data_IF_509362913548
#
_entry.id   IF_509362913548
#
_cell.length_a   1.000
_cell.length_b   1.000
_cell.length_c   1.000
_cell.angle_alpha   90.00
_cell.angle_beta   90.00
_cell.angle_gamma   90.00
#
_symmetry.space_group_name_H-M   'P 1'
#
loop_
_entity.id
_entity.type
_entity.pdbx_description
1 polymer ?
#
# COMPACT_ATOMS: atom_id res chain seq x y z
N UNK A 1 -19.45 -25.10 -22.74
CA UNK A 1 -19.75 -24.53 -22.06
C UNK A 1 -18.71 -23.90 -20.96
N UNK A 2 -18.59 -24.67 -20.03
CA UNK A 2 -18.16 -24.60 -18.41
C UNK A 2 -16.51 -24.49 -18.79
N UNK A 3 -16.07 -24.13 -19.43
CA UNK A 3 -14.31 -24.24 -19.62
C UNK A 3 -14.32 -22.96 -20.81
N UNK A 4 -15.12 -22.12 -21.26
CA UNK A 4 -15.09 -21.25 -22.23
C UNK A 4 -15.25 -19.84 -21.19
N UNK A 5 -15.82 -19.65 -20.08
CA UNK A 5 -16.10 -19.05 -18.70
C UNK A 5 -14.65 -19.00 -18.18
N UNK A 6 -14.36 -20.43 -17.69
CA UNK A 6 -13.34 -20.53 -16.69
C UNK A 6 -11.59 -19.96 -17.48
N UNK A 7 -11.80 -20.02 -18.62
CA UNK A 7 -10.59 -19.98 -19.25
C UNK A 7 -10.18 -18.53 -19.40
N UNK A 8 -11.49 -18.07 -19.96
CA UNK A 8 -11.78 -16.65 -19.87
C UNK A 8 -10.92 -15.63 -18.87
N UNK A 9 -11.39 -16.29 -17.66
CA UNK A 9 -11.02 -15.76 -16.21
C UNK A 9 -9.95 -16.00 -15.71
N UNK A 10 -9.71 -17.29 -16.29
CA UNK A 10 -7.55 -17.64 -15.62
C UNK A 10 -7.12 -16.67 -16.65
N UNK A 11 -7.52 -16.27 -17.73
CA UNK A 11 -6.54 -15.38 -18.81
C UNK A 11 -6.12 -13.65 -17.87
N UNK A 12 -7.42 -13.72 -17.75
CA UNK A 12 -7.46 -12.43 -17.00
C UNK A 12 -6.49 -12.18 -16.07
N UNK A 13 -6.97 -12.88 -14.99
CA UNK A 13 -5.85 -13.38 -14.01
C UNK A 13 -4.00 -13.73 -13.93
N UNK A 14 -4.23 -14.43 -14.77
CA UNK A 14 -2.80 -14.57 -15.41
C UNK A 14 -1.84 -13.08 -15.93
N UNK A 15 -2.47 -12.41 -17.16
CA UNK A 15 -2.24 -11.14 -17.54
C UNK A 15 -1.90 -10.06 -15.76
N UNK A 16 -2.87 -10.51 -15.16
CA UNK A 16 -2.84 -9.24 -14.01
C UNK A 16 -1.28 -9.64 -13.16
N UNK A 17 -0.96 -11.33 -12.86
CA UNK A 17 0.03 -11.43 -12.61
C UNK A 17 1.44 -11.08 -13.06
N UNK A 18 1.33 -11.07 -14.55
CA UNK A 18 2.29 -10.63 -15.50
C UNK A 18 2.66 -9.50 -15.43
N UNK A 19 1.24 -8.46 -15.59
CA UNK A 19 1.30 -6.70 -15.81
C UNK A 19 2.06 -6.08 -14.24
N UNK A 20 1.79 -7.13 -13.12
CA UNK A 20 2.00 -6.19 -11.82
C UNK A 20 3.38 -5.68 -11.75
N UNK A 21 3.73 -4.81 -11.09
CA UNK A 21 5.07 -4.40 -11.18
C UNK A 21 5.90 -4.55 -10.24
N UNK A 22 6.91 -4.84 -10.48
CA UNK A 22 7.93 -6.44 -9.61
C UNK A 22 7.62 -5.73 -8.67
N UNK A 23 7.97 -4.69 -7.87
CA UNK A 23 7.72 -4.31 -6.05
C UNK A 23 6.69 -5.22 -5.52
N UNK A 24 5.68 -4.83 -6.35
CA UNK A 24 4.42 -5.41 -5.63
C UNK A 24 4.69 -6.74 -5.60
N UNK A 25 5.08 -7.36 -6.63
CA UNK A 25 5.09 -8.87 -6.80
C UNK A 25 5.86 -9.43 -5.65
N UNK A 26 7.17 -9.19 -6.05
CA UNK A 26 8.00 -9.03 -4.87
C UNK A 26 7.95 -9.24 -3.25
N UNK A 27 7.29 -7.95 -2.70
CA UNK A 27 6.39 -7.77 -1.41
C UNK A 27 5.46 -8.82 -1.23
N UNK A 28 4.41 -9.26 -2.24
CA UNK A 28 3.13 -9.84 -2.00
C UNK A 28 3.75 -11.51 -1.91
N UNK A 29 4.79 -11.95 -2.36
CA UNK A 29 5.43 -13.18 -2.36
C UNK A 29 5.82 -13.28 -1.40
N UNK A 30 6.42 -12.44 -0.86
CA UNK A 30 7.18 -12.38 0.99
C UNK A 30 5.95 -12.83 2.00
N UNK A 31 5.05 -11.94 2.05
CA UNK A 31 3.84 -12.02 2.79
C UNK A 31 3.14 -13.24 2.75
N UNK A 32 2.77 -13.85 1.12
CA UNK A 32 2.35 -15.35 1.08
C UNK A 32 3.28 -15.89 1.55
N UNK A 33 4.25 -16.15 0.67
CA UNK A 33 5.35 -17.03 1.69
C UNK A 33 5.33 -17.37 3.22
N UNK A 34 5.55 -16.37 3.72
CA UNK A 34 4.99 -16.22 5.53
C UNK A 34 3.81 -16.88 6.12
N UNK A 35 2.67 -16.63 5.30
CA UNK A 35 1.44 -17.69 5.62
C UNK A 35 1.37 -18.61 5.32
N UNK A 36 1.93 -19.44 4.27
CA UNK A 36 2.39 -20.59 3.73
C UNK A 36 3.32 -21.32 4.69
N UNK A 37 4.02 -20.69 5.47
CA UNK A 37 4.97 -21.57 6.36
C UNK A 37 3.96 -21.36 7.77
N UNK A 38 3.47 -20.15 7.62
CA UNK A 38 2.26 -20.53 9.29
C UNK A 38 1.34 -21.77 9.16
N UNK A 39 0.70 -21.41 7.84
CA UNK A 39 -0.33 -22.63 7.58
C UNK A 39 0.44 -24.36 7.81
N UNK A 40 1.41 -24.36 7.24
CA UNK A 40 2.59 -25.69 7.24
C UNK A 40 3.33 -26.03 8.33
N UNK A 41 3.39 -25.37 9.30
CA UNK A 41 3.87 -25.30 10.78
C UNK A 41 2.59 -25.60 12.06
N UNK A 42 1.50 -24.83 11.44
CA UNK A 42 -0.10 -25.48 12.06
C UNK A 42 -0.96 -26.51 11.68
N UNK A 43 -0.27 -27.28 10.78
CA UNK A 43 -0.98 -28.10 9.86
C UNK A 43 -2.31 -28.24 10.01
N UNK A 44 -3.04 -26.99 8.93
CA UNK A 44 -4.24 -26.96 8.77
C UNK A 44 -4.10 -28.09 8.07
N UNK A 45 -5.80 -28.34 7.99
CA UNK A 45 -6.40 -29.51 7.44
C UNK A 45 -6.62 -29.11 6.01
N UNK A 46 -6.86 -27.41 5.71
CA UNK A 46 -6.93 -27.26 4.04
C UNK A 46 -5.72 -26.91 4.14
N UNK A 47 -4.58 -26.53 4.46
CA UNK A 47 -3.52 -26.72 3.63
C UNK A 47 -3.16 -24.97 4.14
N UNK A 48 -2.73 -24.01 2.65
CA UNK A 48 -2.62 -23.03 2.66
C UNK A 48 -3.67 -22.18 1.88
N UNK A 49 -4.84 -23.14 1.70
CA UNK A 49 -6.31 -22.23 1.72
C UNK A 49 -6.27 -21.11 2.47
N UNK A 50 -6.51 -20.05 2.18
CA UNK A 50 -6.65 -18.89 2.64
C UNK A 50 -8.43 -19.01 2.72
N UNK A 51 -8.16 -18.38 4.36
CA UNK A 51 -9.60 -19.04 5.00
C UNK A 51 -9.61 -17.14 5.48
N UNK A 52 -10.93 -16.70 5.94
CA UNK A 52 -11.21 -15.53 7.07
C UNK A 52 -10.15 -16.40 8.16
N UNK A 53 -10.47 -17.00 8.58
CA UNK A 53 -10.58 -17.63 10.26
C UNK A 53 -8.79 -17.50 10.12
N UNK A 54 -7.96 -18.23 9.22
CA UNK A 54 -6.58 -18.11 9.23
C UNK A 54 -6.00 -17.01 9.07
N UNK A 55 -6.64 -16.20 8.11
CA UNK A 55 -6.15 -14.93 7.65
C UNK A 55 -5.82 -13.87 9.29
N UNK A 56 -6.93 -14.16 10.27
CA UNK A 56 -7.41 -13.69 11.06
C UNK A 56 -6.27 -13.92 12.66
N UNK A 57 -6.18 -15.30 12.46
CA UNK A 57 -4.99 -15.78 13.18
C UNK A 57 -3.76 -15.65 13.27
N UNK A 58 -3.77 -16.01 11.56
CA UNK A 58 -2.26 -15.31 10.95
C UNK A 58 -1.45 -13.67 11.50
N UNK A 59 -2.48 -12.89 11.13
CA UNK A 59 -2.45 -11.69 11.73
C UNK A 59 -2.14 -11.46 13.31
N UNK A 60 -2.71 -11.79 13.54
CA UNK A 60 -3.21 -11.44 15.55
C UNK A 60 -2.11 -12.62 16.14
N UNK A 61 -1.62 -13.59 15.48
CA UNK A 61 0.10 -14.29 16.15
C UNK A 61 0.59 -13.73 15.64
N UNK A 62 1.16 -13.52 14.49
CA UNK A 62 2.56 -13.74 13.77
C UNK A 62 2.96 -12.20 13.04
N UNK A 63 1.84 -11.30 12.73
CA UNK A 63 1.98 -10.09 12.30
C UNK A 63 2.17 -9.36 12.98
N UNK A 64 1.06 -8.98 13.91
CA UNK A 64 0.40 -7.95 14.77
C UNK A 64 1.79 -7.73 15.77
N UNK A 65 2.13 -6.91 16.34
CA UNK A 65 3.77 -7.27 17.31
C UNK A 65 4.80 -7.56 17.47
N UNK A 66 5.42 -7.68 15.88
CA UNK A 66 6.64 -8.22 15.35
C UNK A 66 7.14 -6.76 15.19
N UNK A 67 8.93 -6.91 15.17
CA UNK A 67 9.71 -5.82 14.98
C UNK A 67 10.03 -5.60 13.66
N UNK A 68 9.75 -4.36 13.35
CA UNK A 68 10.37 -4.18 11.36
C UNK A 68 11.46 -4.92 11.38
N UNK A 69 11.72 -4.94 9.85
CA UNK A 69 13.18 -5.56 9.34
C UNK A 69 13.87 -4.38 9.00
N UNK A 70 13.14 -3.20 9.28
CA UNK A 70 14.36 -1.87 8.80
C UNK A 70 14.56 -1.31 10.37
N UNK A 71 13.58 -1.63 11.42
CA UNK A 71 14.02 -0.83 12.96
C UNK A 71 13.45 -1.44 13.64
N UNK A 72 14.67 -2.47 14.56
CA UNK A 72 13.84 -3.12 15.12
C UNK A 72 13.52 -2.69 16.92
N UNK A 73 13.48 -1.56 16.53
CA UNK A 73 12.64 -0.52 17.86
C UNK A 73 11.04 -0.48 17.90
N UNK A 74 10.66 -0.39 15.99
CA UNK A 74 9.17 -0.41 16.24
C UNK A 74 8.47 -1.58 15.52
N UNK A 75 7.94 -1.51 15.85
CA UNK A 75 6.72 -3.00 15.44
C UNK A 75 6.21 -2.27 14.36
N UNK A 76 5.92 -3.35 13.80
CA UNK A 76 4.98 -3.21 12.29
C UNK A 76 3.91 -2.44 12.57
N UNK A 77 3.66 -1.42 11.82
CA UNK A 77 2.63 -0.46 11.80
C UNK A 77 1.20 -0.73 10.88
N UNK A 78 0.16 -0.51 10.80
CA UNK A 78 -0.90 -0.51 10.59
C UNK A 78 -1.03 -1.03 8.57
N UNK A 79 -0.39 0.30 8.59
CA UNK A 79 0.00 0.10 6.61
C UNK A 79 0.75 -1.41 5.86
N UNK A 80 1.79 -2.23 6.93
CA UNK A 80 2.26 -2.90 6.75
C UNK A 80 1.29 -4.31 6.79
N UNK A 81 0.51 -3.85 8.25
CA UNK A 81 -0.62 -5.09 8.06
C UNK A 81 -1.76 -5.10 7.15
N UNK A 82 -1.77 -3.69 6.50
CA UNK A 82 -2.82 -4.00 5.50
C UNK A 82 -1.95 -4.26 3.98
N UNK A 83 -0.78 -4.68 3.99
CA UNK A 83 -0.36 -4.72 3.09
C UNK A 83 -0.45 -6.59 3.02
N UNK A 84 -0.18 -7.28 4.36
CA UNK A 84 -0.26 -8.57 4.35
C UNK A 84 -2.21 -9.05 3.75
N UNK A 85 -2.54 -8.19 4.34
CA UNK A 85 -4.08 -8.62 4.00
C UNK A 85 -4.31 -8.30 2.57
N UNK A 86 -3.99 -7.72 2.01
CA UNK A 86 -4.27 -7.38 0.45
C UNK A 86 -3.48 -8.57 -0.32
N UNK A 87 -2.09 -8.44 0.08
CA UNK A 87 -1.45 -9.80 -0.44
C UNK A 87 -2.00 -11.52 -0.27
N UNK A 88 -2.66 -11.42 0.88
CA UNK A 88 -3.75 -12.48 1.01
C UNK A 88 -5.13 -12.82 0.55
N UNK A 89 -5.32 -11.54 0.54
CA UNK A 89 -6.84 -11.21 -0.94
C UNK A 89 -5.97 -11.88 -2.21
N UNK A 90 -4.94 -11.32 -2.57
CA UNK A 90 -4.79 -11.64 -3.77
C UNK A 90 -4.69 -13.41 -3.89
N UNK A 91 -3.85 -13.95 -3.24
CA UNK A 91 -4.16 -14.95 -3.69
C UNK A 91 -5.05 -16.11 -2.91
N UNK A 92 -6.05 -15.75 -2.32
CA UNK A 92 -7.72 -15.89 -1.98
C UNK A 92 -8.09 -15.91 -3.51
N UNK A 93 -8.12 -14.63 -4.12
CA UNK A 93 -8.86 -14.71 -5.62
C UNK A 93 -8.34 -15.91 -6.65
N UNK A 94 -6.69 -15.87 -6.54
CA UNK A 94 -6.16 -17.13 -7.50
C UNK A 94 -6.27 -18.22 -6.42
N UNK A 95 -6.82 -18.59 -5.70
CA UNK A 95 -7.25 -19.65 -5.35
C UNK A 95 -8.75 -20.60 -5.80
N UNK A 96 -9.77 -19.38 -5.70
CA UNK A 96 -10.95 -18.97 -5.89
C UNK A 96 -10.96 -19.19 -7.84
N UNK A 97 -10.18 -18.72 -8.55
CA UNK A 97 -9.99 -18.62 -9.81
C UNK A 97 -9.64 -19.79 -10.28
N UNK A 98 -8.67 -20.65 -9.53
CA UNK A 98 -8.11 -22.07 -9.46
C UNK A 98 -8.90 -23.31 -9.67
N UNK A 99 -10.19 -22.52 -9.16
CA UNK A 99 -11.40 -23.39 -7.61
C UNK A 99 -10.73 -24.58 -6.99
N UNK A 100 -9.55 -23.82 -6.35
CA UNK A 100 -8.99 -24.89 -4.83
C UNK A 100 -9.59 -23.85 -3.88
N UNK A 101 -10.28 -22.88 -3.97
CA UNK A 101 -10.70 -22.59 -2.43
C UNK A 101 -12.16 -21.64 -2.93
N UNK A 102 -12.97 -22.72 -2.32
CA UNK A 102 -14.22 -22.55 -2.10
C UNK A 102 -14.94 -21.70 -0.97
N UNK A 103 -14.75 -20.94 -0.08
CA UNK A 103 -14.73 -20.70 1.20
C UNK A 103 -14.70 -18.63 1.13
N UNK A 104 -15.47 -18.74 2.12
CA UNK A 104 -15.83 -16.83 1.87
C UNK A 104 -14.81 -15.74 1.38
N UNK A 105 -15.35 -14.99 1.16
CA UNK A 105 -14.08 -13.70 1.09
C UNK A 105 -13.28 -13.54 2.72
N UNK A 106 -12.31 -13.75 2.62
CA UNK A 106 -11.07 -13.80 3.64
C UNK A 106 -11.10 -12.49 4.77
N UNK A 107 -11.92 -10.97 4.06
CA UNK A 107 -11.77 -10.26 4.61
C UNK A 107 -13.12 -9.70 5.35
N UNK A 108 -13.55 -11.00 6.73
CA UNK A 108 -14.29 -10.74 7.49
C UNK A 108 -14.38 -9.67 8.20
N UNK A 109 -15.52 -9.42 9.35
CA UNK A 109 -16.07 -8.40 9.77
C UNK A 109 -14.82 -8.48 10.82
N UNK A 110 -13.97 -9.53 11.44
CA UNK A 110 -13.56 -9.47 12.57
C UNK A 110 -12.12 -8.83 11.76
N UNK A 111 -11.66 -9.24 10.98
CA UNK A 111 -10.29 -9.26 10.37
C UNK A 111 -10.49 -6.97 9.68
N UNK A 112 -11.86 -6.82 9.60
CA UNK A 112 -11.98 -5.58 9.83
C UNK A 112 -11.64 -4.79 10.87
N UNK A 113 -12.41 -5.45 12.07
CA UNK A 113 -12.09 -4.95 13.28
C UNK A 113 -10.57 -4.97 13.68
N UNK A 114 -9.56 -6.16 13.49
CA UNK A 114 -8.85 -6.45 13.95
C UNK A 114 -7.85 -4.96 13.52
N UNK A 115 -8.08 -4.79 11.96
CA UNK A 115 -7.29 -3.76 11.23
C UNK A 115 -7.60 -2.40 11.84
N UNK A 116 -8.51 -1.97 12.24
CA UNK A 116 -9.11 -0.71 12.49
C UNK A 116 -8.42 -0.46 13.89
N UNK A 117 -8.26 -1.37 14.95
CA UNK A 117 -7.93 -1.44 16.20
C UNK A 117 -6.32 -1.43 16.12
N UNK A 118 -5.62 -2.17 15.35
CA UNK A 118 -4.08 -1.80 15.24
C UNK A 118 -3.96 -0.75 14.95
N UNK A 119 -4.86 0.13 13.43
CA UNK A 119 -4.57 1.55 13.43
C UNK A 119 -4.69 2.78 14.82
N UNK A 120 -5.59 1.95 15.33
CA UNK A 120 -5.91 3.05 16.46
C UNK A 120 -5.35 2.95 17.55
N UNK A 121 -4.24 1.57 17.83
CA UNK A 121 -3.09 2.14 18.74
C UNK A 121 -2.04 2.24 18.29
N UNK A 122 -1.70 2.33 16.46
CA UNK A 122 -0.72 3.03 16.02
C UNK A 122 -0.50 4.29 16.31
N UNK A 123 -2.23 5.43 16.00
CA UNK A 123 -2.17 6.42 16.30
C UNK A 123 -2.35 6.89 17.70
N UNK A 124 -2.28 6.23 18.35
CA UNK A 124 -2.06 6.59 20.08
C UNK A 124 -1.13 6.49 20.38
N UNK A 125 0.41 5.74 20.11
CA UNK A 125 1.54 5.29 20.65
C UNK A 125 1.97 6.30 19.48
N UNK A 126 1.69 6.89 18.31
CA UNK A 126 2.16 8.16 17.86
C UNK A 126 1.75 9.79 18.74
N UNK A 127 0.94 9.72 19.01
CA UNK A 127 0.41 10.92 19.75
C UNK A 127 0.86 11.18 21.10
N UNK A 128 1.58 9.80 21.93
CA UNK A 128 2.14 9.78 23.02
C UNK A 128 3.52 9.97 23.10
N UNK A 129 3.90 9.25 21.22
CA UNK A 129 5.22 9.78 21.51
C UNK A 129 5.99 11.36 20.90
N UNK A 130 4.38 12.25 20.90
CA UNK A 130 4.48 13.35 19.98
C UNK A 130 5.63 13.15 18.76
N UNK A 131 4.75 12.33 17.90
CA UNK A 131 5.34 12.37 16.45
C UNK A 131 4.44 12.95 15.90
N UNK A 132 5.48 13.96 14.94
CA UNK A 132 4.80 15.42 14.40
C UNK A 132 4.18 14.68 13.27
N UNK A 133 2.77 15.08 13.35
CA UNK A 133 1.90 14.60 12.28
C UNK A 133 1.80 15.07 10.63
N UNK A 134 2.52 16.04 10.36
CA UNK A 134 3.39 16.84 9.77
C UNK A 134 4.51 16.33 9.09
N UNK A 135 5.36 15.75 9.33
CA UNK A 135 6.39 15.27 8.96
C UNK A 135 6.31 14.81 7.52
N UNK A 136 6.51 14.54 6.48
CA UNK A 136 6.89 14.28 5.06
C UNK A 136 5.34 14.48 4.49
N UNK A 137 4.51 15.23 5.33
CA UNK A 137 3.09 15.71 3.92
C UNK A 137 3.37 17.09 3.61
N UNK A 138 2.45 17.36 3.01
CA UNK A 138 2.52 18.50 2.13
C UNK A 138 2.45 20.09 3.16
N UNK A 139 2.69 19.74 4.30
CA UNK A 139 2.81 20.57 5.07
C UNK A 139 3.93 20.86 5.78
N UNK A 140 4.77 19.67 5.59
CA UNK A 140 6.44 19.70 5.58
C UNK A 140 6.62 20.64 4.05
N UNK A 141 6.18 21.83 4.42
CA UNK A 141 6.72 22.71 3.69
C UNK A 141 8.40 23.40 3.60
N UNK A 142 8.82 23.99 2.94
CA UNK A 142 10.24 25.01 2.30
C UNK A 142 9.56 26.10 3.87
N UNK A 143 10.20 25.94 5.02
CA UNK A 143 10.28 26.84 6.17
C UNK A 143 10.42 28.16 6.37
N UNK A 144 11.41 28.24 5.33
CA UNK A 144 12.13 29.67 5.05
C UNK A 144 12.02 29.83 3.84
N UNK A 145 12.16 31.35 3.55
CA UNK A 145 12.34 31.61 1.91
C UNK A 145 13.75 31.44 1.97
N UNK A 146 14.92 31.13 1.82
CA UNK A 146 16.27 30.43 2.10
C UNK A 146 15.91 29.21 1.26
N UNK A 147 15.32 28.47 1.86
CA UNK A 147 15.12 26.87 1.56
C UNK A 147 13.94 26.72 0.26
N UNK A 148 13.49 27.36 -0.11
CA UNK A 148 12.20 27.95 -1.11
C UNK A 148 13.50 28.50 -2.16
N UNK A 149 14.46 29.64 -2.04
CA UNK A 149 15.03 30.19 -3.08
C UNK A 149 16.02 28.65 -3.56
N UNK A 150 17.00 27.92 -2.74
CA UNK A 150 17.41 26.76 -3.05
C UNK A 150 16.83 25.88 -3.59
N UNK A 151 15.68 25.37 -3.42
CA UNK A 151 14.82 24.80 -4.71
C UNK A 151 14.58 25.17 -6.44
N UNK A 152 13.95 26.38 -6.10
CA UNK A 152 14.15 27.60 -7.58
C UNK A 152 15.84 27.32 -8.22
N UNK A 153 16.84 27.45 -7.08
CA UNK A 153 18.33 27.62 -7.42
C UNK A 153 18.96 26.24 -8.35
N UNK A 154 17.98 25.28 -7.84
CA UNK A 154 18.51 23.96 -8.33
C UNK A 154 17.68 23.33 -9.89
N UNK A 155 16.80 23.95 -10.38
CA UNK A 155 16.14 23.84 -11.15
C UNK A 155 16.79 24.74 -12.41
N UNK A 156 17.36 25.34 -11.88
CA UNK A 156 18.52 26.20 -12.83
C UNK A 156 20.10 25.24 -13.06
N UNK A 157 20.23 24.69 -11.80
CA UNK A 157 21.37 24.13 -12.41
C UNK A 157 21.44 22.67 -13.14
N UNK A 158 19.81 22.23 -12.90
CA UNK A 158 19.37 21.10 -13.88
C UNK A 158 19.03 21.01 -15.21
N UNK A 159 18.80 22.55 -15.40
CA UNK A 159 18.68 23.19 -16.60
C UNK A 159 17.14 22.55 -16.52
N UNK A 160 16.45 22.81 -15.99
CA UNK A 160 14.86 22.02 -15.99
C UNK A 160 13.78 23.63 -15.89
N UNK A 161 13.58 24.24 -16.51
CA UNK A 161 12.80 25.81 -16.55
C UNK A 161 11.39 25.53 -17.03
N UNK A 162 10.73 24.06 -16.94
CA UNK A 162 9.88 23.39 -16.95
C UNK A 162 8.95 23.49 -15.48
N UNK A 163 9.99 22.52 -15.31
CA UNK A 163 9.58 22.02 -13.82
C UNK A 163 9.96 23.42 -12.57
N UNK A 164 10.68 23.94 -12.77
CA UNK A 164 10.89 25.56 -12.56
C UNK A 164 9.42 26.26 -12.30
N UNK A 165 8.89 26.29 -13.76
CA UNK A 165 7.93 26.94 -13.55
C UNK A 165 6.38 26.81 -12.93
N UNK A 166 6.31 25.25 -13.18
CA UNK A 166 5.67 24.10 -12.51
C UNK A 166 5.31 24.52 -10.96
N UNK A 167 6.47 24.37 -10.56
CA UNK A 167 6.56 24.19 -9.00
C UNK A 167 6.42 26.04 -8.76
N UNK A 168 6.61 27.04 -9.57
CA UNK A 168 6.17 28.40 -8.61
C UNK A 168 4.84 28.51 -9.26
N UNK A 169 3.88 28.15 -9.93
CA UNK A 169 3.13 28.01 -10.61
C UNK A 169 1.71 27.31 -9.25
N UNK A 170 2.60 26.14 -8.98
CA UNK A 170 1.76 24.89 -8.04
C UNK A 170 1.84 25.90 -6.81
N UNK A 171 2.98 26.36 -6.23
CA UNK A 171 3.33 27.08 -4.53
C UNK A 171 2.56 28.45 -5.10
N UNK A 172 2.62 29.47 -5.95
CA UNK A 172 1.81 30.55 -5.41
C UNK A 172 -0.21 30.31 -6.18
N UNK A 173 -0.05 29.71 -6.99
CA UNK A 173 -1.04 29.31 -7.49
C UNK A 173 -2.12 28.56 -7.01
N UNK A 174 -1.66 28.07 -5.79
CA UNK A 174 -2.30 26.54 -4.79
C UNK A 174 -2.41 25.67 -5.97
N UNK A 175 -2.14 25.50 -6.74
CA UNK A 175 -2.84 24.32 -7.77
C UNK A 175 -2.10 23.03 -7.44
N UNK A 176 -2.92 21.89 -7.68
CA UNK A 176 -1.94 20.41 -7.34
C UNK A 176 -1.84 20.44 -8.78
N UNK A 177 -0.61 19.15 -8.61
CA UNK A 177 -0.05 18.50 -10.39
C UNK A 177 -1.01 18.38 -11.51
N UNK A 178 -2.28 17.55 -11.38
CA UNK A 178 -3.34 17.74 -12.18
C UNK A 178 -3.63 18.97 -12.68
N UNK A 179 -4.28 19.63 -12.19
CA UNK A 179 -4.82 20.97 -12.32
C UNK A 179 -3.50 21.92 -13.51
N UNK A 180 -2.70 21.73 -12.98
CA UNK A 180 -0.95 22.68 -13.36
C UNK A 180 -0.55 21.75 -14.72
N UNK A 181 -0.98 20.67 -14.90
CA UNK A 181 -0.52 20.23 -16.58
C UNK A 181 -1.86 20.27 -17.43
N UNK A 182 -3.25 20.36 -16.78
CA UNK A 182 -4.13 20.60 -17.83
C UNK A 182 -4.34 22.50 -18.04
N UNK A 183 -3.14 23.00 -17.20
CA UNK A 183 -3.68 24.28 -17.42
C UNK A 183 -3.14 25.22 -18.87
N UNK A 184 -4.08 26.04 -19.10
CA UNK A 184 -3.55 26.42 -20.65
C UNK A 184 -3.12 27.94 -20.50
N UNK A 185 -2.77 28.22 -21.74
CA UNK A 185 -2.14 29.91 -21.48
C UNK A 185 -3.68 30.77 -21.52
N UNK A 186 -4.60 30.36 -21.81
CA UNK A 186 -6.37 31.65 -21.87
C UNK A 186 -6.27 31.43 -21.14
N UNK A 187 -6.23 30.46 -19.96
CA UNK A 187 -6.74 30.25 -18.58
C UNK A 187 -6.07 31.40 -17.57
N UNK A 188 -4.88 31.57 -17.61
CA UNK A 188 -4.22 33.16 -17.19
C UNK A 188 -4.37 34.02 -17.07
N UNK A 189 -5.14 34.85 -17.73
CA UNK A 189 -5.61 36.15 -18.31
C UNK A 189 -7.07 36.14 -17.84
N UNK A 190 -7.92 35.15 -17.31
CA UNK A 190 -9.33 35.47 -17.24
C UNK A 190 -9.58 35.63 -16.22
#
# INVERSE_FOLDING_TARGET
MFNEIDDSERITVQTTLDTKPLNTKRKYEGYQRGFVEVCLTRQFRDRDTVTGGKLHLFLSSTVIGRKSKRNSEKTVGGSTVCGYVNALVDLYNQQVTLRTNSNAHPRTTAVKQLIKNVQAQNTETKKKNYEDRGIGSLLDGYSSAEQFQQICDAFFTLDDLRGRAAFLLSHFGLLRGENIRDLEFADMFS
#
